data_IF_997421243047
#
_entry.id   IF_997421243047
#
_cell.length_a   1.000
_cell.length_b   1.000
_cell.length_c   1.000
_cell.angle_alpha   90.00
_cell.angle_beta   90.00
_cell.angle_gamma   90.00
#
_symmetry.space_group_name_H-M   'P 1'
#
loop_
_entity.id
_entity.type
_entity.pdbx_description
1 polymer ?
#
# COMPACT_ATOMS: atom_id res chain seq x y z
N UNK A 1 20.91 -1.99 -3.41
CA UNK A 1 20.15 -3.25 -2.48
C UNK A 1 19.57 -3.54 -1.63
N UNK A 2 18.84 -3.19 -0.91
CA UNK A 2 17.65 -3.00 0.32
C UNK A 2 16.34 -2.47 -0.28
N UNK A 3 16.63 -1.14 -0.43
CA UNK A 3 15.43 -0.69 -1.26
C UNK A 3 14.83 -1.07 -2.42
N UNK A 4 15.72 -1.30 -3.43
CA UNK A 4 15.53 -1.97 -4.81
C UNK A 4 14.52 -3.42 -4.37
N UNK A 5 15.33 -4.31 -3.62
CA UNK A 5 15.25 -5.64 -2.82
C UNK A 5 13.45 -5.31 -2.99
N UNK A 6 13.75 -4.55 -1.34
CA UNK A 6 11.90 -4.40 -1.38
C UNK A 6 11.16 -3.59 -2.45
N UNK A 7 11.31 -2.98 -3.10
CA UNK A 7 10.11 -2.35 -4.27
C UNK A 7 10.15 -3.51 -4.75
N UNK A 8 11.40 -4.33 -5.44
CA UNK A 8 10.88 -5.43 -6.78
C UNK A 8 9.90 -6.57 -6.18
N UNK A 9 10.04 -7.06 -4.63
CA UNK A 9 9.16 -7.55 -4.14
C UNK A 9 7.60 -7.08 -4.17
N UNK A 10 7.53 -5.72 -3.52
CA UNK A 10 6.15 -5.32 -3.63
C UNK A 10 5.83 -4.99 -4.90
N UNK A 11 6.51 -4.83 -5.86
CA UNK A 11 5.94 -4.42 -7.08
C UNK A 11 5.16 -5.69 -7.81
N UNK A 12 5.49 -7.02 -7.18
CA UNK A 12 5.50 -8.14 -8.07
C UNK A 12 4.63 -8.86 -7.15
N UNK A 13 4.29 -8.43 -5.88
CA UNK A 13 3.45 -8.53 -4.77
C UNK A 13 2.08 -7.75 -4.37
N UNK A 14 2.16 -6.67 -5.48
CA UNK A 14 1.05 -5.53 -5.36
C UNK A 14 -0.12 -6.33 -6.18
N UNK A 15 -0.54 -6.48 -7.10
CA UNK A 15 -1.61 -6.77 -7.70
C UNK A 15 -2.40 -7.72 -7.22
N UNK A 16 -2.36 -7.96 -6.45
CA UNK A 16 -2.98 -8.99 -5.29
C UNK A 16 -3.76 -8.08 -4.50
N UNK A 17 -3.13 -7.47 -3.95
CA UNK A 17 -3.75 -6.58 -2.84
C UNK A 17 -4.40 -5.32 -3.28
N UNK A 18 -4.02 -5.34 -4.76
CA UNK A 18 -5.07 -3.84 -5.61
C UNK A 18 -6.47 -4.07 -5.71
N UNK A 19 -6.31 -5.52 -6.39
CA UNK A 19 -7.62 -6.37 -6.88
C UNK A 19 -8.30 -7.31 -5.70
N UNK A 20 -7.70 -7.70 -4.25
CA UNK A 20 -8.66 -8.18 -3.29
C UNK A 20 -9.78 -6.97 -2.94
N UNK A 21 -10.83 -8.03 -2.78
CA UNK A 21 -12.07 -7.43 -2.59
C UNK A 21 -12.70 -7.51 -0.74
N UNK A 22 -13.52 -7.06 -0.35
CA UNK A 22 -13.94 -6.94 0.67
C UNK A 22 -14.53 -8.21 0.89
N UNK A 23 -14.36 -9.06 2.06
CA UNK A 23 -15.17 -10.30 2.32
C UNK A 23 -16.19 -9.88 3.12
N UNK A 24 -16.87 -11.07 3.56
CA UNK A 24 -18.44 -10.83 4.17
C UNK A 24 -18.23 -10.20 5.68
N UNK A 25 -17.26 -10.23 6.63
CA UNK A 25 -17.02 -9.87 7.28
C UNK A 25 -16.66 -8.20 7.34
N UNK A 26 -15.87 -8.17 6.39
CA UNK A 26 -16.12 -6.10 6.33
C UNK A 26 -17.36 -5.77 6.03
N UNK A 27 -18.02 -6.44 5.22
CA UNK A 27 -19.50 -6.51 4.71
C UNK A 27 -20.14 -6.09 5.86
N UNK A 28 -20.46 -6.87 7.00
CA UNK A 28 -20.70 -6.76 8.12
C UNK A 28 -20.60 -5.90 9.24
N UNK A 29 -19.11 -5.89 9.20
CA UNK A 29 -18.34 -4.15 9.72
C UNK A 29 -19.00 -2.77 9.21
N UNK A 30 -19.38 -2.52 7.87
CA UNK A 30 -19.52 -1.64 7.10
C UNK A 30 -20.87 -1.66 7.36
N UNK A 31 -21.96 -2.18 7.30
CA UNK A 31 -23.40 -2.26 7.51
C UNK A 31 -23.81 -1.50 8.89
N UNK A 32 -22.76 -2.14 10.08
CA UNK A 32 -22.95 -2.10 11.53
C UNK A 32 -22.17 -0.22 11.64
N UNK A 33 -21.69 -0.34 11.15
CA UNK A 33 -21.24 1.39 10.80
C UNK A 33 -21.63 2.21 10.22
N UNK A 34 -22.32 1.60 9.03
CA UNK A 34 -23.43 3.01 8.08
C UNK A 34 -24.83 2.91 9.51
N UNK A 35 -25.53 1.61 9.63
CA UNK A 35 -26.49 1.78 10.93
C UNK A 35 -26.27 2.03 12.39
N UNK A 36 -24.94 3.37 12.40
CA UNK A 36 -24.16 4.04 13.35
C UNK A 36 -24.11 3.03 15.12
N UNK A 37 -24.42 1.68 14.92
CA UNK A 37 -23.81 0.60 15.78
C UNK A 37 -22.81 0.33 16.28
N UNK A 38 -21.74 0.81 15.25
CA UNK A 38 -20.49 0.78 14.97
C UNK A 38 -19.84 2.32 15.09
N UNK A 39 -19.48 3.48 16.25
CA UNK A 39 -19.59 4.84 15.45
C UNK A 39 -17.83 4.13 14.82
N UNK A 40 -16.29 3.77 15.14
CA UNK A 40 -15.91 3.87 14.82
C UNK A 40 -15.19 2.50 14.53
N UNK A 41 -13.90 2.08 13.78
CA UNK A 41 -13.30 0.92 13.30
C UNK A 41 -11.47 1.10 13.67
N UNK A 42 -10.88 0.99 14.41
CA UNK A 42 -10.06 0.74 14.23
C UNK A 42 -8.74 -0.45 13.66
N UNK A 43 -8.14 -0.70 12.86
CA UNK A 43 -7.47 -2.05 12.35
C UNK A 43 -6.10 -1.89 11.75
N UNK A 44 -5.61 -2.58 12.44
CA UNK A 44 -4.09 -2.95 12.52
C UNK A 44 -3.77 -3.62 10.94
N UNK A 45 -4.55 -4.26 9.86
CA UNK A 45 -4.62 -4.72 8.74
C UNK A 45 -4.48 -3.61 7.85
N UNK A 46 -3.13 -3.48 6.90
CA UNK A 46 -2.75 -2.40 6.04
C UNK A 46 -3.71 -2.55 4.36
N UNK A 47 -4.09 -3.50 4.16
CA UNK A 47 -4.99 -3.70 2.84
C UNK A 47 -6.30 -2.93 2.55
N UNK A 48 -6.26 -2.32 3.44
CA UNK A 48 -7.92 -1.06 2.62
C UNK A 48 -9.00 -1.64 2.55
N UNK A 49 -9.15 -2.81 3.12
CA UNK A 49 -10.20 -3.47 2.63
C UNK A 49 -11.60 -3.06 3.50
N UNK A 50 -11.66 -2.42 4.92
CA UNK A 50 -12.59 -1.85 5.73
C UNK A 50 -12.93 -0.70 5.42
N UNK A 51 -12.30 0.02 4.58
CA UNK A 51 -12.31 1.63 3.42
C UNK A 51 -13.29 1.02 2.23
N UNK A 52 -12.57 -0.05 1.24
CA UNK A 52 -13.21 -0.51 0.47
C UNK A 52 -15.07 -0.75 0.40
N UNK A 53 -14.81 -1.74 1.80
CA UNK A 53 -16.23 -2.32 1.71
C UNK A 53 -17.46 -1.16 1.68
N UNK A 54 -16.81 0.26 2.79
CA UNK A 54 -17.94 1.27 2.98
C UNK A 54 -18.16 2.30 1.82
N UNK A 55 -17.15 2.36 1.26
CA UNK A 55 -16.79 3.60 -0.15
C UNK A 55 -17.73 3.75 -0.70
N UNK A 56 -18.66 2.67 -1.40
CA UNK A 56 -19.88 2.65 -2.60
C UNK A 56 -21.18 3.99 -1.78
N UNK A 57 -20.96 4.11 -0.09
CA UNK A 57 -21.73 4.71 0.43
C UNK A 57 -21.15 5.97 1.41
N UNK A 58 -20.20 6.21 1.33
CA UNK A 58 -19.34 7.05 2.34
C UNK A 58 -18.33 7.63 1.62
N UNK A 59 -18.11 9.11 1.68
CA UNK A 59 -16.74 9.95 0.81
C UNK A 59 -15.69 9.69 1.82
N UNK A 60 -14.19 10.09 1.36
CA UNK A 60 -13.34 9.84 1.77
C UNK A 60 -13.40 10.12 3.05
N UNK A 61 -13.62 11.57 3.35
CA UNK A 61 -13.23 12.57 4.33
C UNK A 61 -14.15 11.41 5.98
N UNK A 62 -15.52 11.20 5.63
CA UNK A 62 -16.33 10.33 6.73
C UNK A 62 -15.42 9.12 7.02
N UNK A 63 -14.87 8.41 5.80
CA UNK A 63 -14.33 7.30 6.11
C UNK A 63 -12.73 7.39 6.58
N UNK A 64 -12.43 8.21 6.73
CA UNK A 64 -10.82 8.62 7.44
C UNK A 64 -11.53 8.90 8.86
N UNK A 65 -12.39 9.65 9.23
CA UNK A 65 -13.13 10.21 10.50
C UNK A 65 -13.33 8.70 10.86
N UNK A 66 -14.15 7.59 10.37
CA UNK A 66 -14.25 6.64 11.27
C UNK A 66 -13.69 5.44 10.96
N UNK A 67 -12.98 5.23 10.00
CA UNK A 67 -12.01 4.38 10.17
C UNK A 67 -10.57 4.74 10.36
N UNK A 68 -9.78 3.85 10.94
CA UNK A 68 -8.19 4.29 11.45
C UNK A 68 -7.48 3.50 11.00
N UNK A 69 -6.40 3.23 10.19
CA UNK A 69 -5.78 2.16 9.96
C UNK A 69 -4.29 2.56 10.95
N UNK A 70 -4.36 1.72 11.67
CA UNK A 70 -3.28 2.08 12.50
C UNK A 70 -2.07 2.39 12.12
N UNK A 71 -1.61 0.97 10.87
CA UNK A 71 -0.36 0.43 11.05
C UNK A 71 -0.30 1.26 9.61
N UNK A 72 -1.01 2.22 9.11
CA UNK A 72 -0.72 3.04 7.78
C UNK A 72 -1.67 2.18 6.39
N UNK A 73 -1.10 2.32 5.57
CA UNK A 73 -1.95 1.77 4.15
C UNK A 73 -0.97 1.43 3.22
N UNK A 74 -1.14 -0.04 2.49
CA UNK A 74 -0.37 -0.48 1.22
C UNK A 74 -0.62 0.46 0.05
N UNK A 75 -2.00 1.20 0.22
CA UNK A 75 -2.57 1.73 -0.60
C UNK A 75 -1.80 3.49 -1.09
N UNK A 76 -1.21 3.89 -0.32
CA UNK A 76 -0.59 4.74 -0.95
C UNK A 76 1.77 4.71 -0.53
N UNK A 77 1.97 5.96 -0.65
CA UNK A 77 3.76 5.64 -0.81
C UNK A 77 4.14 7.00 -0.56
N UNK A 78 5.11 7.07 0.31
CA UNK A 78 5.39 8.60 0.65
C UNK A 78 7.36 8.68 0.68
N UNK A 79 7.62 9.81 0.44
CA UNK A 79 8.99 10.07 0.24
C UNK A 79 9.19 10.47 1.45
N UNK A 80 10.58 10.38 2.00
CA UNK A 80 11.34 10.57 2.93
C UNK A 80 10.91 12.70 3.28
N UNK A 81 10.30 13.53 2.53
CA UNK A 81 10.26 14.98 2.37
C UNK A 81 8.63 15.06 2.87
N UNK A 82 8.00 13.83 2.71
CA UNK A 82 6.61 14.54 3.45
C UNK A 82 5.52 13.93 2.22
N UNK A 83 6.10 13.89 0.18
CA UNK A 83 5.32 13.57 -0.25
C UNK A 83 4.21 12.74 -0.47
N UNK A 84 3.53 12.79 -0.82
CA UNK A 84 2.46 11.31 -0.97
C UNK A 84 1.99 11.31 -2.46
N UNK A 85 1.82 10.04 -2.44
CA UNK A 85 1.07 9.55 -3.90
C UNK A 85 0.36 7.79 -4.28
N UNK A 86 -0.59 7.82 -4.45
CA UNK A 86 -1.17 6.58 -4.20
C UNK A 86 -0.46 5.74 -4.93
N UNK A 87 -0.59 4.55 -4.87
CA UNK A 87 -0.30 3.09 -4.58
C UNK A 87 -0.19 2.41 -6.67
N UNK A 88 -0.98 3.07 -7.13
CA UNK A 88 -1.67 2.27 -7.96
C UNK A 88 -0.88 3.46 -9.38
N UNK A 89 -0.58 4.96 -9.05
CA UNK A 89 0.43 5.99 -9.70
C UNK A 89 1.70 5.19 -9.56
N UNK A 90 1.92 5.00 -8.26
CA UNK A 90 3.34 4.57 -8.31
C UNK A 90 3.94 3.36 -8.80
N UNK A 91 2.51 1.99 -9.15
CA UNK A 91 3.17 0.81 -9.71
C UNK A 91 3.24 0.92 -11.12
N UNK A 92 2.53 2.12 -12.08
CA UNK A 92 2.75 2.52 -13.33
C UNK A 92 4.14 3.02 -13.37
N UNK A 93 4.60 3.71 -12.58
CA UNK A 93 5.77 4.62 -12.59
C UNK A 93 6.67 3.40 -12.31
N UNK A 94 7.17 2.86 -11.55
CA UNK A 94 7.55 1.48 -11.26
C UNK A 94 7.47 0.78 -12.84
N UNK A 95 6.85 0.37 -13.08
CA UNK A 95 6.60 -0.82 -14.54
C UNK A 95 7.09 0.54 -15.53
N UNK A 96 7.03 1.90 -15.76
CA UNK A 96 7.58 2.37 -16.95
C UNK A 96 9.10 2.24 -17.27
N UNK A 97 9.85 2.64 -15.83
CA UNK A 97 11.18 2.17 -15.42
C UNK A 97 11.83 1.01 -15.54
N UNK A 98 10.67 -0.12 -15.60
CA UNK A 98 11.49 -1.46 -15.29
C UNK A 98 10.71 -2.10 -16.19
N UNK A 99 10.71 -2.09 -17.77
CA UNK A 99 10.16 -2.54 -18.64
C UNK A 99 9.96 -4.21 -18.95
N UNK A 100 11.33 -4.86 -18.80
CA UNK A 100 11.63 -6.49 -18.28
C UNK A 100 11.07 -7.14 -17.48
N UNK A 101 10.79 -6.40 -16.04
CA UNK A 101 9.93 -7.14 -15.04
C UNK A 101 8.24 -6.79 -15.19
N UNK A 102 7.49 -5.49 -16.24
CA UNK A 102 6.66 -5.74 -16.72
C UNK A 102 5.95 -6.36 -17.25
N UNK A 103 7.15 -7.11 -18.73
CA UNK A 103 6.69 -7.76 -19.16
C UNK A 103 6.95 -9.20 -18.07
N UNK A 104 7.59 -9.48 -17.32
CA UNK A 104 7.57 -10.98 -16.64
C UNK A 104 6.48 -10.90 -15.56
N UNK A 105 5.47 -9.98 -15.31
CA UNK A 105 4.45 -9.68 -15.09
C UNK A 105 3.21 -10.52 -15.51
N UNK A 106 3.43 -9.41 -16.64
CA UNK A 106 2.19 -10.40 -18.00
C UNK A 106 2.34 -11.44 -18.08
N UNK A 107 3.70 -12.14 -18.59
CA UNK A 107 3.80 -13.68 -18.25
C UNK A 107 3.35 -14.90 -17.24
N UNK A 108 3.84 -13.89 -15.93
CA UNK A 108 2.74 -14.64 -15.09
C UNK A 108 1.08 -15.09 -15.08
N UNK A 109 0.60 -12.98 -15.18
CA UNK A 109 -0.97 -13.41 -15.46
C UNK A 109 -0.89 -14.16 -16.24
N UNK A 110 -0.65 -13.94 -17.34
CA UNK A 110 -0.69 -14.97 -18.85
C UNK A 110 -1.02 -16.07 -18.51
N UNK A 111 -0.15 -17.29 -17.76
CA UNK A 111 0.07 -18.48 -17.63
C UNK A 111 -0.58 -18.88 -15.62
N UNK A 112 -1.69 -17.47 -15.04
CA UNK A 112 -2.08 -18.67 -14.04
C UNK A 112 -1.04 -18.74 -12.94
N UNK A 113 0.21 -18.21 -12.91
CA UNK A 113 1.07 -18.46 -11.85
C UNK A 113 1.24 -17.31 -10.87
N UNK A 114 1.72 -17.54 -10.04
CA UNK A 114 1.93 -16.47 -8.80
C UNK A 114 3.04 -16.86 -8.06
N UNK A 115 3.74 -15.85 -8.01
CA UNK A 115 4.98 -15.41 -7.17
C UNK A 115 4.38 -15.85 -5.63
N UNK A 116 5.54 -16.84 -4.82
CA UNK A 116 5.29 -17.02 -3.61
C UNK A 116 5.22 -15.75 -3.02
N UNK A 117 4.00 -15.58 -1.90
CA UNK A 117 4.40 -14.18 -1.34
C UNK A 117 4.29 -14.78 0.01
N UNK A 118 5.03 -14.32 0.54
CA UNK A 118 5.28 -14.12 2.54
C UNK A 118 3.82 -13.58 2.93
N UNK A 119 4.04 -14.11 4.34
CA UNK A 119 2.68 -13.37 5.03
C UNK A 119 2.28 -12.24 5.59
N UNK A 120 3.69 -11.21 4.98
CA UNK A 120 3.66 -9.71 4.87
C UNK A 120 3.11 -9.35 3.79
N UNK A 121 3.51 -9.70 2.63
CA UNK A 121 2.97 -10.19 1.06
C UNK A 121 4.05 -9.86 0.26
N UNK A 122 5.27 -10.22 0.57
CA UNK A 122 6.69 -9.87 0.09
C UNK A 122 6.30 -10.94 -1.21
N UNK A 123 7.28 -11.05 -2.17
CA UNK A 123 7.62 -11.99 -2.93
C UNK A 123 8.75 -12.69 -3.10
N UNK A 124 8.76 -13.92 -2.90
CA UNK A 124 10.26 -14.67 -2.40
C UNK A 124 10.89 -14.55 -4.23
N UNK A 125 11.89 -14.61 -4.14
CA UNK A 125 12.69 -14.56 -5.68
C UNK A 125 13.85 -15.53 -5.60
N UNK A 126 13.93 -16.22 -5.56
CA UNK A 126 15.48 -17.19 -5.60
C UNK A 126 16.31 -16.93 -7.05
N UNK A 127 17.80 -16.50 -7.40
CA UNK A 127 18.62 -16.37 -8.33
C UNK A 127 18.34 -14.91 -8.60
N UNK A 128 17.27 -14.12 -8.42
CA UNK A 128 17.79 -12.77 -8.85
C UNK A 128 18.19 -12.07 -8.64
N UNK A 129 19.06 -11.16 -9.79
CA UNK A 129 19.36 -10.05 -9.15
C UNK A 129 18.39 -8.52 -9.23
N UNK A 130 18.77 -8.06 -8.16
CA UNK A 130 18.35 -6.54 -7.81
C UNK A 130 18.68 -5.10 -8.29
N UNK A 131 20.08 -5.46 -8.95
CA UNK A 131 20.82 -3.91 -9.29
C UNK A 131 20.28 -2.91 -10.35
N UNK A 132 19.77 -3.70 -11.25
CA UNK A 132 19.24 -3.21 -12.74
C UNK A 132 17.52 -2.67 -12.17
N UNK A 133 17.04 -3.25 -11.11
CA UNK A 133 15.49 -2.68 -10.60
C UNK A 133 15.33 -0.93 -10.66
N UNK A 134 15.15 -0.30 -10.81
CA UNK A 134 14.82 0.92 -11.16
C UNK A 134 13.59 1.74 -10.05
N UNK A 135 13.84 2.11 -8.56
CA UNK A 135 13.17 2.94 -8.30
C UNK A 135 12.51 4.38 -8.41
N UNK A 136 11.87 4.31 -8.90
CA UNK A 136 11.34 6.34 -9.47
C UNK A 136 11.67 7.39 -8.40
N UNK A 137 12.31 8.20 -9.08
CA UNK A 137 12.55 9.28 -7.99
C UNK A 137 11.05 10.10 -7.75
N UNK A 138 11.06 11.27 -6.72
CA UNK A 138 10.10 12.24 -6.24
C UNK A 138 9.31 12.77 -6.97
N UNK A 139 8.31 13.31 -7.96
CA UNK A 139 8.74 14.19 -8.93
C UNK A 139 8.33 15.81 -7.94
N UNK A 140 7.75 15.48 -7.25
CA UNK A 140 7.39 17.03 -6.07
C UNK A 140 9.39 17.44 -5.74
N UNK A 141 9.82 16.22 -5.53
CA UNK A 141 11.33 16.39 -4.79
C UNK A 141 12.01 16.88 -6.05
N UNK A 142 11.90 16.58 -7.18
CA UNK A 142 12.60 16.91 -8.85
C UNK A 142 12.28 18.56 -8.75
N UNK A 143 10.96 18.65 -8.59
CA UNK A 143 10.27 20.15 -9.38
C UNK A 143 11.07 21.06 -7.54
N UNK A 144 11.10 20.44 -6.91
CA UNK A 144 11.93 21.47 -5.73
C UNK A 144 14.02 21.71 -6.44
N UNK A 145 13.68 20.86 -7.36
CA UNK A 145 15.35 20.96 -7.23
C UNK A 145 16.27 19.68 -6.83
N UNK A 146 15.32 18.85 -5.99
CA UNK A 146 16.50 17.66 -4.93
C UNK A 146 16.16 16.15 -5.84
N UNK A 147 17.49 15.71 -5.89
CA UNK A 147 17.11 14.04 -5.81
C UNK A 147 16.61 13.20 -4.78
N UNK A 148 15.16 12.63 -5.28
CA UNK A 148 15.05 11.67 -4.11
C UNK A 148 14.26 10.24 -4.49
N UNK A 149 14.72 9.69 -4.21
CA UNK A 149 14.49 7.95 -4.49
C UNK A 149 14.01 7.32 -3.25
N UNK A 150 14.00 8.02 -2.09
CA UNK A 150 14.00 7.45 -0.82
C UNK A 150 12.00 7.51 -0.86
N UNK A 151 11.52 6.68 -1.51
CA UNK A 151 10.18 6.22 -1.23
C UNK A 151 9.97 4.98 -0.65
N UNK A 152 8.98 5.06 0.17
CA UNK A 152 8.45 4.22 1.20
C UNK A 152 6.55 3.94 0.92
N UNK A 153 6.37 2.85 0.69
CA UNK A 153 4.89 2.54 1.45
C UNK A 153 4.39 3.36 2.40
N UNK A 154 3.27 3.80 3.12
CA UNK A 154 2.80 4.48 3.95
C UNK A 154 2.29 3.59 5.35
N UNK A 155 3.14 2.13 5.08
CA UNK A 155 3.16 1.36 6.19
C UNK A 155 3.83 1.60 7.53
N UNK A 156 3.83 1.07 8.56
CA UNK A 156 4.81 1.28 9.65
C UNK A 156 5.41 -0.10 9.73
N UNK A 157 6.60 -0.08 9.84
CA UNK A 157 7.56 -1.26 9.44
C UNK A 157 7.98 -1.83 10.97
N UNK A 158 8.24 -3.02 10.53
CA UNK A 158 8.93 -3.54 12.43
C UNK A 158 10.06 -3.11 12.54
N UNK A 159 9.81 -2.56 14.14
CA UNK A 159 11.09 -1.66 14.76
C UNK A 159 10.30 -0.16 14.26
N UNK A 160 9.37 0.12 14.04
CA UNK A 160 9.42 1.60 13.31
C UNK A 160 7.75 1.99 14.86
N UNK A 161 7.58 3.25 15.08
CA UNK A 161 6.76 3.59 16.15
C UNK A 161 5.37 4.17 15.32
N UNK A 162 4.19 3.87 15.75
CA UNK A 162 3.20 4.41 15.48
C UNK A 162 3.40 6.19 15.34
N UNK A 163 3.23 6.83 14.31
CA UNK A 163 3.06 8.35 14.73
C UNK A 163 2.43 8.68 15.83
N UNK A 164 2.67 10.12 16.42
CA UNK A 164 2.14 10.33 17.55
C UNK A 164 0.09 11.14 17.34
N UNK A 165 0.56 11.39 16.20
CA UNK A 165 -1.17 11.33 15.68
C UNK A 165 -2.09 10.43 15.70
N UNK A 166 -1.84 9.72 15.05
CA UNK A 166 -2.55 7.88 14.76
C UNK A 166 -2.44 7.56 16.14
N UNK A 167 -1.81 7.55 17.17
CA UNK A 167 -1.71 6.84 18.49
C UNK A 167 -2.61 8.01 19.18
N UNK A 168 -3.23 9.16 18.91
CA UNK A 168 -3.83 9.96 19.83
C UNK A 168 -5.01 9.77 19.35
N UNK A 169 -5.14 9.94 17.74
CA UNK A 169 -6.54 9.18 17.22
C UNK A 169 -6.93 8.45 18.13
N UNK A 170 -6.00 6.84 17.97
CA UNK A 170 -6.55 5.80 18.41
C UNK A 170 -7.18 5.67 19.83
N UNK A 171 -6.84 6.50 20.78
CA UNK A 171 -7.02 7.03 22.21
C UNK A 171 -8.39 7.52 22.34
N UNK A 172 -8.31 8.43 20.87
CA UNK A 172 -9.73 9.82 20.90
C UNK A 172 -10.93 8.55 21.54
N UNK A 173 -11.93 9.24 22.22
CA UNK A 173 -13.10 8.71 22.65
C UNK A 173 -14.42 8.70 21.19
#
# INVERSE_FOLDING_TARGET
MFRQRYWLRSYLGYPPVRDALPNTTHCAFAALQYTSHVSRLITQNVDGLHKKAIAHVWDDDLISKRILELHGSLHRVHCSHGHVVDRDTFQDWISTYNPYWKDYVVGLEATGQKPRTNPDGDVELEGVSYDDFVVPECPQCALEGRHNTNQKPAVIFFGESIPVAIRNRSSAP
#
